data_IF_056851953074
#
_entry.id   IF_056851953074
#
_cell.length_a   1.000
_cell.length_b   1.000
_cell.length_c   1.000
_cell.angle_alpha   90.00
_cell.angle_beta   90.00
_cell.angle_gamma   90.00
#
_symmetry.space_group_name_H-M   'P 1'
#
loop_
_entity.id
_entity.type
_entity.pdbx_description
1 polymer ?
#
# COMPACT_ATOMS: atom_id res chain seq x y z
N UNK A 1 12.76 11.47 -11.60
CA UNK A 1 12.83 10.21 -12.59
C UNK A 1 13.81 9.55 -12.38
N UNK A 2 14.77 9.50 -12.71
CA UNK A 2 16.13 8.77 -12.64
C UNK A 2 16.18 8.90 -10.93
N UNK A 3 16.16 9.29 -10.10
CA UNK A 3 15.98 9.31 -8.82
C UNK A 3 15.14 8.17 -8.04
N UNK A 4 14.52 8.04 -8.64
CA UNK A 4 13.49 6.42 -8.69
C UNK A 4 14.04 5.59 -9.31
N UNK A 5 14.58 5.10 -10.47
CA UNK A 5 15.40 4.54 -11.42
C UNK A 5 16.64 3.82 -9.78
N UNK A 6 17.67 5.16 -9.99
CA UNK A 6 18.20 4.61 -9.03
C UNK A 6 17.88 3.94 -7.53
N UNK A 7 16.73 4.50 -7.05
CA UNK A 7 16.43 4.27 -5.68
C UNK A 7 16.69 2.53 -5.34
N UNK A 8 16.79 1.50 -5.86
CA UNK A 8 16.96 0.52 -5.73
C UNK A 8 18.66 -0.13 -5.85
N UNK A 9 19.44 0.61 -5.98
CA UNK A 9 20.98 0.54 -5.80
C UNK A 9 21.08 1.33 -4.03
N UNK A 10 21.83 0.41 -3.15
CA UNK A 10 21.90 0.68 -1.96
C UNK A 10 23.54 1.43 -2.39
N UNK A 11 24.73 1.41 -2.72
CA UNK A 11 25.73 1.95 -3.03
C UNK A 11 25.11 3.67 -3.13
N UNK A 12 25.55 5.08 -2.75
CA UNK A 12 25.57 6.22 -3.08
C UNK A 12 26.28 6.52 -4.23
N UNK A 13 27.27 6.13 -4.46
CA UNK A 13 28.38 6.36 -5.79
C UNK A 13 27.47 5.70 -6.74
N UNK A 14 26.79 4.02 -6.74
CA UNK A 14 26.76 3.95 -7.62
C UNK A 14 24.98 4.43 -8.45
N UNK A 15 23.86 4.90 -7.33
CA UNK A 15 22.95 5.86 -7.75
C UNK A 15 23.32 6.80 -8.41
N UNK A 16 24.03 7.82 -8.00
CA UNK A 16 25.14 9.00 -8.88
C UNK A 16 25.48 8.53 -10.34
N UNK A 17 26.25 7.79 -10.06
CA UNK A 17 26.91 6.78 -11.11
C UNK A 17 25.47 6.75 -12.57
N UNK A 18 24.70 6.06 -11.68
CA UNK A 18 23.62 5.88 -12.94
C UNK A 18 22.38 7.04 -13.03
N UNK A 19 22.32 8.02 -12.21
CA UNK A 19 21.52 8.60 -12.09
C UNK A 19 22.39 9.39 -13.71
N UNK A 20 23.73 10.26 -13.42
CA UNK A 20 24.04 10.91 -14.20
C UNK A 20 23.84 9.71 -16.16
N UNK A 21 24.27 8.86 -16.08
CA UNK A 21 24.11 7.97 -17.27
C UNK A 21 22.75 8.08 -18.23
N UNK A 22 21.43 8.05 -16.95
CA UNK A 22 20.22 8.31 -17.43
C UNK A 22 19.96 9.75 -17.93
N UNK A 23 20.79 10.88 -17.13
CA UNK A 23 20.56 12.30 -17.85
C UNK A 23 21.65 12.50 -18.68
N UNK A 24 22.53 11.76 -19.33
CA UNK A 24 23.42 11.35 -20.17
C UNK A 24 22.37 10.91 -21.50
N UNK A 25 22.10 10.30 -21.53
CA UNK A 25 20.93 9.35 -22.54
C UNK A 25 19.78 10.56 -23.04
N UNK A 26 19.29 10.85 -21.70
CA UNK A 26 18.39 12.11 -21.92
C UNK A 26 18.69 13.11 -22.73
N UNK A 27 19.81 13.38 -22.56
CA UNK A 27 20.37 14.65 -22.77
C UNK A 27 19.95 15.83 -22.25
N UNK A 28 19.90 15.21 -20.86
CA UNK A 28 20.10 16.77 -19.62
C UNK A 28 20.86 16.55 -18.58
N UNK A 29 22.00 17.42 -19.03
CA UNK A 29 23.31 17.26 -18.69
C UNK A 29 23.90 18.41 -18.16
N UNK A 30 23.04 18.94 -17.63
CA UNK A 30 23.20 20.15 -16.49
C UNK A 30 22.08 20.01 -15.15
N UNK A 31 21.43 18.70 -15.31
CA UNK A 31 20.48 18.39 -13.92
C UNK A 31 20.56 17.35 -13.35
N UNK A 32 22.09 16.36 -13.55
CA UNK A 32 22.29 15.06 -13.01
C UNK A 32 22.99 15.47 -11.63
N UNK A 33 23.23 16.62 -11.14
CA UNK A 33 23.48 16.88 -9.48
C UNK A 33 22.30 17.28 -8.61
N UNK A 34 21.20 17.59 -9.57
CA UNK A 34 19.78 18.00 -8.80
C UNK A 34 19.07 17.36 -8.57
N UNK A 35 19.40 16.12 -8.79
CA UNK A 35 18.84 14.48 -9.05
C UNK A 35 17.96 14.19 -7.75
N UNK A 36 18.85 14.61 -6.50
CA UNK A 36 18.05 14.57 -4.84
C UNK A 36 17.63 15.63 -5.06
N UNK A 37 16.03 15.50 -4.21
CA UNK A 37 15.64 16.79 -3.60
C UNK A 37 16.31 17.47 -2.39
N UNK A 38 16.81 18.39 -2.44
CA UNK A 38 17.06 18.96 -0.70
C UNK A 38 16.30 19.15 -0.24
N UNK A 39 15.20 19.65 -0.72
CA UNK A 39 13.85 20.16 0.04
C UNK A 39 13.38 18.98 0.80
N UNK A 40 12.96 18.78 2.26
CA UNK A 40 12.30 18.12 2.91
C UNK A 40 10.83 18.28 2.06
N UNK A 41 10.38 16.49 1.42
CA UNK A 41 9.05 16.27 1.14
C UNK A 41 7.96 16.92 1.64
N UNK A 42 7.07 17.37 1.45
CA UNK A 42 5.38 18.13 2.06
C UNK A 42 4.73 17.21 1.92
N UNK A 43 3.57 17.11 2.75
CA UNK A 43 2.45 16.81 2.85
C UNK A 43 1.18 17.07 3.06
N UNK A 44 0.77 17.68 1.76
CA UNK A 44 -0.35 18.47 1.69
C UNK A 44 -1.75 18.00 1.34
N UNK A 45 -2.62 17.91 2.06
CA UNK A 45 -4.43 17.22 1.36
C UNK A 45 -4.70 18.60 1.14
N UNK A 46 -5.42 18.83 0.00
CA UNK A 46 -6.28 19.46 -0.80
C UNK A 46 -7.45 19.42 -1.42
N UNK A 47 -8.36 20.03 -1.40
CA UNK A 47 -10.16 19.81 -1.76
C UNK A 47 -10.38 18.13 -2.68
N UNK A 48 -9.08 18.08 -3.96
CA UNK A 48 -9.37 16.90 -4.88
C UNK A 48 -8.46 15.94 -5.16
N UNK A 49 -7.38 16.66 -4.74
CA UNK A 49 -5.81 15.88 -4.60
C UNK A 49 -4.80 15.84 -3.13
N UNK A 50 -3.91 14.86 -3.35
CA UNK A 50 -3.07 14.81 -2.34
C UNK A 50 -1.72 15.09 -2.74
N UNK A 51 -1.47 16.45 -2.55
CA UNK A 51 0.22 16.18 -2.75
C UNK A 51 1.54 15.41 -1.77
N UNK A 52 1.87 14.73 -2.38
CA UNK A 52 3.42 13.74 -1.21
C UNK A 52 4.73 14.92 -2.07
N UNK A 53 5.25 15.44 -1.64
CA UNK A 53 6.52 15.95 -2.34
C UNK A 53 6.50 16.98 -3.58
N UNK A 54 7.05 16.50 -4.48
CA UNK A 54 6.82 16.44 -5.93
C UNK A 54 5.48 15.75 -7.02
N UNK A 55 4.86 14.85 -6.09
CA UNK A 55 3.81 14.24 -6.68
C UNK A 55 2.47 14.59 -6.15
N UNK A 56 1.11 14.57 -7.11
CA UNK A 56 0.34 14.80 -6.81
C UNK A 56 -0.65 13.81 -7.27
N UNK A 57 -1.48 13.27 -6.48
CA UNK A 57 -2.37 11.83 -6.32
C UNK A 57 -3.83 12.45 -6.32
N UNK A 58 -4.62 12.18 -7.65
CA UNK A 58 -6.29 12.97 -7.51
C UNK A 58 -7.21 11.86 -6.49
N UNK A 59 -7.75 12.09 -5.94
CA UNK A 59 -8.76 11.39 -5.03
C UNK A 59 -9.71 11.72 -5.60
N UNK A 60 -10.92 10.65 -5.60
CA UNK A 60 -12.17 10.55 -6.02
C UNK A 60 -13.54 11.38 -5.16
N UNK A 61 -13.06 10.56 -3.61
CA UNK A 61 -13.70 11.55 -2.72
C UNK A 61 -12.30 13.01 -2.36
N UNK A 62 -12.78 13.78 -1.08
CA UNK A 62 -12.74 14.95 -0.53
C UNK A 62 -11.12 14.01 0.45
N UNK A 63 -10.30 13.97 0.46
CA UNK A 63 -8.90 13.64 0.99
C UNK A 63 -9.26 13.52 2.65
N UNK A 64 -9.27 12.64 3.25
CA UNK A 64 -9.29 12.63 4.66
C UNK A 64 -8.11 13.53 5.07
N UNK A 65 -8.54 14.65 6.39
CA UNK A 65 -7.91 15.67 7.07
C UNK A 65 -6.62 14.74 7.54
N UNK A 66 -5.40 14.89 6.92
CA UNK A 66 -4.05 14.30 7.59
C UNK A 66 -4.07 14.09 9.08
N UNK A 67 -5.17 13.16 10.11
CA UNK A 67 -4.96 12.64 11.38
C UNK A 67 -4.02 12.18 11.65
N UNK A 68 -3.07 12.83 12.81
CA UNK A 68 -2.17 12.10 13.42
C UNK A 68 -2.15 10.77 13.80
N UNK A 69 -2.56 9.91 12.77
CA UNK A 69 -2.32 8.50 12.95
C UNK A 69 -0.69 8.79 13.78
N UNK A 70 -0.02 7.34 13.42
CA UNK A 70 1.23 6.75 14.23
C UNK A 70 2.39 7.74 13.34
N UNK A 71 2.05 8.09 12.43
CA UNK A 71 2.88 8.37 11.05
C UNK A 71 4.12 9.56 11.97
N UNK A 72 4.81 9.08 11.79
CA UNK A 72 6.44 9.62 11.92
C UNK A 72 6.79 10.41 10.87
N UNK A 73 6.79 12.02 11.45
CA UNK A 73 7.26 12.75 9.84
C UNK A 73 8.76 12.99 10.08
N UNK A 74 9.48 12.12 9.25
CA UNK A 74 10.88 11.74 9.43
C UNK A 74 11.16 11.73 7.84
N UNK A 75 12.18 12.32 7.44
CA UNK A 75 12.81 12.58 6.01
C UNK A 75 12.67 11.29 5.21
N UNK A 76 13.28 10.56 5.91
CA UNK A 76 13.78 9.47 5.14
C UNK A 76 12.56 8.36 4.76
N UNK A 77 11.43 8.65 5.85
CA UNK A 77 9.97 8.45 5.59
C UNK A 77 8.92 9.17 4.33
N UNK A 78 9.52 10.09 4.62
CA UNK A 78 8.73 10.82 3.65
C UNK A 78 9.59 10.98 2.31
N UNK A 79 10.46 10.48 2.03
CA UNK A 79 11.20 10.32 0.79
C UNK A 79 10.94 8.96 -0.08
N UNK A 80 10.27 7.50 0.81
CA UNK A 80 10.16 6.41 0.37
C UNK A 80 8.65 6.63 0.16
N UNK A 81 7.41 8.06 0.88
CA UNK A 81 6.25 7.77 0.68
C UNK A 81 6.20 8.61 -0.65
N UNK A 82 7.03 9.43 -1.00
CA UNK A 82 6.71 10.18 -2.27
C UNK A 82 7.25 9.16 -2.97
N UNK A 83 8.36 8.44 -3.31
CA UNK A 83 8.82 7.27 -3.97
C UNK A 83 7.21 6.10 -4.91
N UNK A 84 6.60 6.28 -3.46
CA UNK A 84 5.39 5.55 -3.57
C UNK A 84 4.35 6.11 -4.16
N UNK A 85 4.09 7.01 -3.81
CA UNK A 85 3.20 8.21 -4.19
C UNK A 85 3.68 8.25 -5.64
N UNK A 86 4.27 8.30 -6.59
CA UNK A 86 5.16 8.55 -7.45
C UNK A 86 4.54 7.17 -8.53
N UNK A 87 4.76 6.03 -7.74
CA UNK A 87 4.88 4.64 -8.69
C UNK A 87 3.11 4.41 -8.90
N UNK A 88 2.31 5.30 -7.55
CA UNK A 88 0.73 4.90 -7.55
C UNK A 88 0.20 6.10 -8.95
N UNK A 89 0.71 7.19 -8.84
CA UNK A 89 0.48 8.02 -10.49
C UNK A 89 0.23 7.35 -11.56
N UNK A 90 1.70 6.37 -11.81
CA UNK A 90 2.29 6.00 -13.03
C UNK A 90 1.55 4.44 -13.48
N UNK A 91 0.55 4.36 -12.30
CA UNK A 91 0.52 2.55 -12.19
C UNK A 91 1.24 1.53 -12.34
N UNK A 92 2.65 1.90 -11.34
CA UNK A 92 3.63 0.93 -11.11
C UNK A 92 3.76 -0.25 -10.06
N UNK A 93 3.92 -1.36 -10.15
CA UNK A 93 3.92 -2.13 -8.94
C UNK A 93 6.03 -1.88 -7.74
N UNK A 94 5.50 -1.90 -6.87
CA UNK A 94 6.67 -1.02 -6.15
C UNK A 94 6.55 -2.65 -4.92
N UNK A 95 8.28 -2.80 -4.50
CA UNK A 95 8.49 -3.40 -3.81
C UNK A 95 9.38 -3.03 -2.45
N UNK A 96 8.92 -2.96 -1.06
CA UNK A 96 9.33 -1.99 0.11
C UNK A 96 10.19 -3.50 0.70
N UNK A 97 11.44 -2.91 0.48
CA UNK A 97 12.46 -3.79 1.38
C UNK A 97 13.31 -3.13 2.39
N UNK A 98 13.44 -4.06 3.43
CA UNK A 98 13.99 -3.36 4.63
C UNK A 98 13.54 -4.53 6.06
N UNK A 99 14.44 -3.82 7.03
CA UNK A 99 14.19 -4.28 8.40
C UNK A 99 12.90 -4.14 8.51
N UNK A 100 12.12 -5.32 9.75
CA UNK A 100 10.95 -5.50 9.92
C UNK A 100 10.54 -4.50 11.31
N UNK A 101 9.43 -3.79 11.20
CA UNK A 101 9.15 -3.00 12.11
C UNK A 101 9.32 -1.30 11.60
N UNK A 102 10.49 -1.26 10.65
CA UNK A 102 10.83 0.09 10.27
C UNK A 102 9.67 0.33 9.10
N UNK A 103 8.10 0.43 9.64
CA UNK A 103 7.02 1.45 9.08
C UNK A 103 6.69 1.28 7.69
N UNK A 104 7.33 0.22 6.91
CA UNK A 104 6.52 0.12 5.39
C UNK A 104 5.55 -0.39 4.89
N UNK A 105 4.56 -1.24 6.08
CA UNK A 105 3.07 -1.18 6.00
C UNK A 105 2.24 -0.32 6.74
N UNK A 106 2.87 0.08 7.36
CA UNK A 106 2.28 1.28 8.12
C UNK A 106 1.78 3.11 7.21
N UNK A 107 2.90 3.07 6.17
CA UNK A 107 3.60 3.64 5.21
C UNK A 107 2.67 3.52 4.09
N UNK A 108 2.20 2.64 3.80
CA UNK A 108 1.39 2.43 2.36
C UNK A 108 -0.34 2.24 3.38
N UNK A 109 -0.55 1.96 4.09
CA UNK A 109 -2.04 2.21 5.07
C UNK A 109 -2.39 3.29 5.08
N UNK A 110 -0.97 4.48 5.67
CA UNK A 110 -1.67 5.59 6.01
C UNK A 110 -1.96 6.79 4.34
N UNK A 111 -0.85 6.55 3.73
CA UNK A 111 -1.39 6.81 2.17
C UNK A 111 -2.62 6.18 1.17
N UNK A 112 -2.91 5.30 1.60
CA UNK A 112 -4.58 4.92 1.57
C UNK A 112 -5.36 5.77 2.31
N UNK A 113 -5.58 5.27 3.51
CA UNK A 113 -6.55 6.38 4.18
C UNK A 113 -6.40 7.63 4.25
N UNK A 114 -5.33 8.43 3.46
CA UNK A 114 -5.35 10.03 3.10
C UNK A 114 -6.35 9.87 1.76
N UNK A 115 -6.08 9.01 0.49
CA UNK A 115 -6.79 9.48 -0.26
C UNK A 115 -8.05 8.23 -0.19
N UNK A 116 -8.51 8.11 0.71
CA UNK A 116 -9.73 7.11 0.83
C UNK A 116 -9.98 6.26 0.28
N UNK A 117 -9.09 5.51 -0.19
CA UNK A 117 -8.78 4.05 -1.33
C UNK A 117 -9.08 2.84 0.07
N UNK A 118 -9.85 2.01 -0.68
CA UNK A 118 -9.59 0.75 0.04
C UNK A 118 -8.34 -0.14 -0.04
N UNK A 119 -8.06 -0.09 1.22
CA UNK A 119 -6.43 -1.18 0.93
C UNK A 119 -7.00 -2.42 1.18
N UNK A 120 -6.84 -3.48 0.27
CA UNK A 120 -6.76 -5.11 0.32
C UNK A 120 -5.30 -5.50 1.24
N UNK A 121 -5.51 -5.91 2.54
CA UNK A 121 -4.07 -6.73 2.91
C UNK A 121 -3.81 -8.04 2.56
N UNK A 122 -3.30 -8.47 1.66
CA UNK A 122 -3.13 -9.99 1.77
C UNK A 122 -1.77 -10.52 2.60
N UNK A 123 -1.61 -11.39 3.48
CA UNK A 123 -0.66 -11.94 3.88
C UNK A 123 0.21 -12.82 3.63
N UNK A 124 1.58 -12.92 2.60
CA UNK A 124 1.65 -13.98 2.42
C UNK A 124 2.55 -14.91 2.85
N UNK A 125 2.94 -16.07 3.09
CA UNK A 125 3.90 -17.32 3.89
C UNK A 125 4.04 -18.18 2.79
N UNK A 126 4.66 -19.05 3.64
CA UNK A 126 5.44 -20.02 2.96
C UNK A 126 3.56 -21.41 2.70
N UNK A 127 3.18 -21.12 3.63
CA UNK A 127 1.51 -21.86 3.81
C UNK A 127 0.49 -21.28 2.77
N UNK A 128 0.86 -20.07 2.46
CA UNK A 128 -0.21 -19.20 1.46
C UNK A 128 0.14 -20.01 0.02
N UNK A 129 -1.46 -20.83 -0.67
CA UNK A 129 -0.72 -21.10 -1.88
C UNK A 129 -1.98 -20.18 -2.68
N UNK A 130 -1.64 -21.12 -3.88
CA UNK A 130 -2.51 -20.01 -5.04
C UNK A 130 -4.01 -20.07 -5.22
N UNK A 131 -4.88 -21.37 -4.42
CA UNK A 131 -6.05 -21.36 -3.64
C UNK A 131 -6.48 -19.94 -3.08
N UNK A 132 -5.17 -19.22 -2.36
CA UNK A 132 -5.72 -18.24 -0.97
C UNK A 132 -6.18 -17.20 -1.85
N UNK A 133 -5.62 -17.41 -3.30
CA UNK A 133 -5.16 -15.20 -4.19
C UNK A 133 -6.30 -15.54 -5.44
N UNK A 134 -6.73 -16.82 -6.19
CA UNK A 134 -7.40 -17.37 -7.20
C UNK A 134 -8.89 -17.71 -6.77
N UNK A 135 -8.74 -18.69 -6.09
CA UNK A 135 -9.76 -19.32 -5.06
C UNK A 135 -9.22 -20.88 -5.73
N UNK A 136 -10.03 -21.66 -4.87
CA UNK A 136 -9.67 -23.18 -5.02
C UNK A 136 -11.24 -23.89 -4.43
N UNK A 137 -11.07 -25.29 -5.41
CA UNK A 137 -12.01 -25.97 -5.32
C UNK A 137 -12.31 -26.96 -4.01
N UNK A 138 -12.45 -26.35 -2.60
CA UNK A 138 -13.03 -27.07 -1.55
C UNK A 138 -13.68 -28.26 -1.55
N UNK A 139 -13.56 -29.30 -1.15
CA UNK A 139 -14.55 -30.59 -1.74
C UNK A 139 -15.26 -30.69 -0.48
N UNK A 140 -16.78 -30.07 -0.76
CA UNK A 140 -17.51 -30.04 0.82
C UNK A 140 -18.52 -31.30 0.97
N UNK A 141 -18.22 -31.67 2.23
CA UNK A 141 -18.80 -32.64 2.75
C UNK A 141 -20.28 -32.36 2.51
N UNK A 142 -21.22 -33.07 2.22
CA UNK A 142 -22.94 -33.04 2.27
C UNK A 142 -23.39 -32.77 4.17
N UNK A 143 -22.21 -33.30 4.90
CA UNK A 143 -22.63 -33.48 6.79
C UNK A 143 -22.26 -31.68 6.66
N UNK A 144 -21.32 -31.00 6.23
CA UNK A 144 -20.65 -30.04 6.57
C UNK A 144 -21.71 -28.57 6.17
N UNK A 145 -22.93 -28.47 5.46
CA UNK A 145 -23.60 -28.12 4.70
C UNK A 145 -24.98 -28.02 5.67
N UNK A 146 -25.67 -29.64 6.03
CA UNK A 146 -26.36 -29.88 6.51
C UNK A 146 -26.87 -30.16 7.91
N UNK A 147 -25.52 -30.28 8.60
CA UNK A 147 -25.23 -29.75 10.01
C UNK A 147 -25.72 -28.40 10.30
N UNK A 148 -25.04 -27.26 9.98
CA UNK A 148 -25.48 -26.35 10.49
C UNK A 148 -26.94 -25.87 10.43
N UNK A 149 -27.22 -25.83 8.95
CA UNK A 149 -28.72 -25.85 8.57
C UNK A 149 -29.63 -26.69 9.56
N UNK A 150 -29.62 -27.91 10.00
CA UNK A 150 -30.04 -28.71 11.70
C UNK A 150 -29.92 -28.26 12.87
N UNK A 151 -28.80 -27.66 13.39
CA UNK A 151 -28.21 -27.09 14.24
C UNK A 151 -29.77 -25.64 14.36
N UNK A 152 -29.68 -24.65 13.03
CA UNK A 152 -30.30 -23.56 13.29
C UNK A 152 -31.69 -23.71 12.96
N UNK A 153 -32.50 -25.00 12.26
CA UNK A 153 -33.81 -25.17 12.47
C UNK A 153 -34.00 -25.56 14.22
N UNK A 154 -33.23 -26.15 14.69
CA UNK A 154 -33.59 -27.13 16.29
C UNK A 154 -33.74 -26.16 16.96
N UNK A 155 -32.47 -25.11 16.77
CA UNK A 155 -32.67 -23.97 17.69
C UNK A 155 -34.00 -23.19 17.57
N UNK A 156 -34.45 -22.63 16.51
CA UNK A 156 -35.45 -21.90 16.01
C UNK A 156 -36.59 -22.50 16.39
N UNK A 157 -36.87 -24.16 16.28
CA UNK A 157 -37.49 -25.30 16.52
C UNK A 157 -38.34 -25.14 17.99
N UNK A 158 -36.48 -25.48 19.07
CA UNK A 158 -37.06 -25.36 20.09
C UNK A 158 -37.38 -23.82 20.75
N UNK A 159 -37.23 -23.04 20.16
CA UNK A 159 -37.57 -21.58 20.61
C UNK A 159 -39.29 -21.29 19.97
N UNK A 160 -39.50 -21.86 19.28
CA UNK A 160 -40.98 -21.53 18.68
C UNK A 160 -42.11 -22.67 19.27
N UNK A 161 -41.43 -23.88 19.85
CA UNK A 161 -42.01 -24.57 20.22
C UNK A 161 -41.79 -25.31 21.93
N UNK A 162 -40.81 -24.58 22.72
CA UNK A 162 -40.29 -25.02 23.99
C UNK A 162 -42.14 -24.69 24.75
N UNK A 163 -42.22 -25.68 25.13
CA UNK A 163 -43.14 -25.92 26.07
C UNK A 163 -43.96 -24.83 26.78
N UNK A 164 -45.30 -24.70 26.06
CA UNK A 164 -46.14 -24.12 27.25
C UNK A 164 -47.00 -26.04 27.92
N UNK A 165 -46.15 -25.85 29.27
CA UNK A 165 -46.75 -26.89 30.14
C UNK A 165 -46.18 -27.01 31.28
#
# INVERSE_FOLDING_TARGET
AADIFAASLSSPDKRQYVAREIARILGLFHQAETMHPTDKPIIQARHTDLQVGRVTLQCSDKPALIQKGPFADIRSALDVLERVACSIKFNEPVLLVGETGTGKTTLVQNLASWLKQSLTVVNLSQQSDISDLLGGFKPTDARSICFPLYMEFKDLFCQSFSKEV
#
